data_IF_737957646579
#
_entry.id   IF_737957646579
#
_cell.length_a   1.000
_cell.length_b   1.000
_cell.length_c   1.000
_cell.angle_alpha   90.00
_cell.angle_beta   90.00
_cell.angle_gamma   90.00
#
_symmetry.space_group_name_H-M   'P 1'
#
loop_
_entity.id
_entity.type
_entity.pdbx_description
1 polymer ?
#
# COMPACT_ATOMS: atom_id res chain seq x y z
N UNK A 1 14.59 31.71 -16.81
CA UNK A 1 14.91 30.38 -15.69
C UNK A 1 13.49 30.81 -14.39
N UNK A 2 13.73 32.07 -13.91
CA UNK A 2 12.81 32.60 -12.57
C UNK A 2 11.54 32.71 -13.00
N UNK A 3 10.97 32.97 -14.64
CA UNK A 3 9.13 32.98 -14.80
C UNK A 3 8.89 31.92 -15.34
N UNK A 4 9.73 30.66 -15.74
CA UNK A 4 8.96 29.05 -15.79
C UNK A 4 8.69 28.88 -14.30
N UNK A 5 9.76 28.35 -13.33
CA UNK A 5 9.02 28.63 -12.24
C UNK A 5 8.12 28.88 -11.73
N UNK A 6 7.84 30.12 -11.54
CA UNK A 6 6.78 30.90 -11.05
C UNK A 6 4.96 30.49 -12.08
N UNK A 7 5.57 30.49 -13.13
CA UNK A 7 4.67 29.68 -14.17
C UNK A 7 3.96 28.21 -13.82
N UNK A 8 5.12 27.78 -13.36
CA UNK A 8 4.55 26.20 -13.09
C UNK A 8 3.72 26.23 -11.99
N UNK A 9 4.29 27.29 -10.92
CA UNK A 9 3.80 27.20 -9.88
C UNK A 9 2.26 27.65 -9.80
N UNK A 10 1.92 28.61 -10.07
CA UNK A 10 0.50 29.12 -10.43
C UNK A 10 0.14 28.48 -10.71
N UNK A 11 0.26 27.00 -12.19
CA UNK A 11 -0.51 25.94 -12.50
C UNK A 11 -0.74 24.96 -11.41
N UNK A 12 0.30 24.34 -11.10
CA UNK A 12 0.25 23.52 -9.69
C UNK A 12 -0.45 23.55 -8.41
N UNK A 13 -0.95 24.99 -8.32
CA UNK A 13 -1.53 25.12 -6.87
C UNK A 13 -3.69 25.39 -7.16
N UNK A 14 -3.71 25.84 -8.40
CA UNK A 14 -5.28 25.33 -9.05
C UNK A 14 -5.31 23.80 -8.71
N UNK A 15 -4.01 22.81 -9.35
CA UNK A 15 -4.37 21.64 -9.63
C UNK A 15 -4.12 20.94 -8.02
N UNK A 16 -3.72 21.28 -7.19
CA UNK A 16 -3.60 20.83 -5.76
C UNK A 16 -4.82 20.98 -5.30
N UNK A 17 -5.37 22.19 -5.48
CA UNK A 17 -7.16 22.43 -4.75
C UNK A 17 -8.13 21.52 -5.45
N UNK A 18 -7.57 21.39 -6.83
CA UNK A 18 -8.92 20.34 -7.55
C UNK A 18 -8.88 19.38 -7.21
N UNK A 19 -7.57 18.45 -6.85
CA UNK A 19 -7.02 17.33 -6.39
C UNK A 19 -7.41 16.91 -5.31
N UNK A 20 -7.66 17.98 -3.95
CA UNK A 20 -7.48 17.81 -3.01
C UNK A 20 -9.81 17.61 -3.17
N UNK A 21 -10.34 18.35 -3.59
CA UNK A 21 -11.75 18.91 -3.66
C UNK A 21 -12.13 17.09 -4.28
N UNK A 22 -11.47 16.43 -5.07
CA UNK A 22 -11.82 15.35 -5.91
C UNK A 22 -11.36 14.31 -5.15
N UNK A 23 -10.76 14.05 -3.92
CA UNK A 23 -10.06 13.39 -3.24
C UNK A 23 -11.06 12.94 -2.20
N UNK A 24 -11.84 14.13 -2.11
CA UNK A 24 -12.49 14.19 -0.49
C UNK A 24 -13.97 14.22 -1.26
N UNK A 25 -14.61 14.43 -2.23
CA UNK A 25 -15.71 13.85 -3.12
C UNK A 25 -16.27 11.97 -3.75
N UNK A 26 -14.93 11.63 -4.24
CA UNK A 26 -14.86 10.69 -4.43
C UNK A 26 -14.71 9.65 -2.95
N UNK A 27 -14.24 10.23 -1.77
CA UNK A 27 -14.12 9.32 -0.15
C UNK A 27 -15.92 9.56 0.23
N UNK A 28 -16.37 10.78 -0.10
CA UNK A 28 -17.51 10.47 0.71
C UNK A 28 -18.70 9.98 -0.31
N UNK A 29 -18.28 9.84 -1.56
CA UNK A 29 -19.39 8.84 -2.30
C UNK A 29 -18.50 7.37 -1.79
N UNK A 30 -17.92 6.77 -1.69
CA UNK A 30 -17.25 5.46 -1.12
C UNK A 30 -18.02 5.55 0.19
N UNK A 31 -17.81 6.56 1.26
CA UNK A 31 -17.79 6.08 2.27
C UNK A 31 -19.54 6.25 2.80
N UNK A 32 -20.18 7.15 2.10
CA UNK A 32 -21.51 7.32 2.58
C UNK A 32 -22.50 6.18 2.05
N UNK A 33 -22.28 5.98 0.59
CA UNK A 33 -23.11 4.92 -0.23
C UNK A 33 -22.61 3.52 -0.07
N UNK A 34 -21.64 3.04 1.05
CA UNK A 34 -20.88 2.09 1.13
C UNK A 34 -22.37 1.00 1.61
N UNK A 35 -22.07 -0.26 1.43
CA UNK A 35 -23.44 -1.35 1.81
C UNK A 35 -22.48 -1.55 3.35
N UNK A 36 -23.47 -0.94 4.29
CA UNK A 36 -22.83 -1.05 5.69
C UNK A 36 -22.93 -2.55 6.29
N UNK A 37 -23.83 -3.74 5.79
CA UNK A 37 -23.24 -4.84 5.97
C UNK A 37 -22.32 -5.62 5.57
N UNK A 38 -21.65 -5.20 4.73
CA UNK A 38 -20.19 -5.19 4.17
C UNK A 38 -19.16 -4.91 5.53
N UNK A 39 -19.78 -4.05 6.24
CA UNK A 39 -18.45 -3.40 7.22
C UNK A 39 -17.85 -4.37 8.07
N UNK A 40 -18.44 -5.40 9.02
CA UNK A 40 -17.94 -6.71 9.51
C UNK A 40 -16.94 -7.35 8.58
N UNK A 41 -16.95 -7.63 7.52
CA UNK A 41 -16.28 -8.09 6.47
C UNK A 41 -14.94 -7.31 6.39
N UNK A 42 -15.21 -5.92 5.78
CA UNK A 42 -14.25 -5.27 5.26
C UNK A 42 -12.88 -4.99 6.61
N UNK A 43 -13.75 -4.88 7.62
CA UNK A 43 -13.06 -5.05 9.03
C UNK A 43 -11.98 -5.78 9.37
N UNK A 44 -12.56 -6.90 9.10
CA UNK A 44 -11.78 -8.17 8.86
C UNK A 44 -10.85 -8.31 7.73
N UNK A 45 -10.94 -8.53 7.10
CA UNK A 45 -10.14 -8.37 5.92
C UNK A 45 -9.25 -7.52 5.83
N UNK A 46 -9.46 -5.78 6.15
CA UNK A 46 -8.29 -4.91 6.84
C UNK A 46 -6.90 -4.92 7.54
N UNK A 47 -7.56 -5.83 8.82
CA UNK A 47 -6.68 -6.33 10.01
C UNK A 47 -5.93 -7.43 9.32
N UNK A 48 -5.75 -7.80 8.55
CA UNK A 48 -4.98 -9.09 8.00
C UNK A 48 -3.90 -8.28 6.98
N UNK A 49 -3.63 -6.95 6.93
CA UNK A 49 -2.77 -6.35 6.58
C UNK A 49 -1.48 -6.78 6.49
N UNK A 50 -1.33 -5.67 7.70
CA UNK A 50 -0.21 -5.76 8.38
C UNK A 50 0.58 -7.75 8.69
N UNK A 51 -0.15 -8.78 9.63
CA UNK A 51 0.26 -9.69 9.88
C UNK A 51 0.55 -10.62 8.67
N UNK A 52 -0.16 -10.58 7.53
CA UNK A 52 -0.17 -11.59 6.02
C UNK A 52 0.82 -11.12 5.75
N UNK A 53 0.87 -9.33 5.65
CA UNK A 53 2.34 -8.73 4.57
C UNK A 53 4.15 -9.66 5.63
N UNK A 54 3.64 -9.31 6.61
CA UNK A 54 5.17 -10.02 7.83
C UNK A 54 5.65 -11.33 7.63
N UNK A 55 4.29 -12.29 7.95
CA UNK A 55 4.25 -13.51 8.77
C UNK A 55 4.66 -14.74 6.77
N UNK A 56 3.99 -14.01 5.99
CA UNK A 56 4.29 -15.10 4.89
C UNK A 56 5.77 -14.91 4.05
N UNK A 57 6.24 -13.84 4.24
CA UNK A 57 7.69 -14.00 3.94
C UNK A 57 8.60 -14.59 4.88
N UNK A 58 8.43 -14.71 6.21
CA UNK A 58 9.02 -14.44 7.00
C UNK A 58 8.96 -16.27 7.43
N UNK A 59 7.73 -16.96 6.87
CA UNK A 59 6.87 -18.25 6.85
C UNK A 59 8.28 -18.91 5.91
N UNK A 60 7.80 -18.25 4.95
CA UNK A 60 8.94 -19.02 3.56
C UNK A 60 10.51 -18.71 3.71
N UNK A 61 10.99 -17.88 4.68
CA UNK A 61 11.94 -18.05 4.77
C UNK A 61 12.74 -18.98 6.14
N UNK A 62 11.73 -19.03 6.97
CA UNK A 62 11.72 -20.67 7.69
C UNK A 62 11.78 -21.93 7.00
N UNK A 63 10.66 -22.15 6.16
CA UNK A 63 11.28 -23.21 5.26
C UNK A 63 11.81 -23.34 4.92
N UNK A 64 11.96 -22.60 3.78
CA UNK A 64 13.27 -22.43 2.71
C UNK A 64 14.88 -22.60 3.40
N UNK A 65 15.00 -22.82 4.92
CA UNK A 65 16.03 -22.34 5.65
C UNK A 65 16.12 -24.12 5.97
N UNK A 66 14.83 -25.10 6.27
CA UNK A 66 15.01 -26.16 7.23
C UNK A 66 14.73 -26.77 5.89
N UNK A 67 14.49 -26.79 4.78
CA UNK A 67 14.38 -27.49 3.14
C UNK A 67 16.07 -27.17 2.92
N UNK A 68 16.80 -26.78 3.27
CA UNK A 68 18.17 -26.35 2.30
C UNK A 68 17.56 -25.46 1.36
N UNK A 69 16.63 -25.05 0.71
CA UNK A 69 16.42 -24.66 -0.84
C UNK A 69 17.07 -23.01 -0.64
N UNK A 70 18.11 -22.69 -1.51
CA UNK A 70 18.62 -21.30 -1.73
C UNK A 70 17.46 -20.71 -2.55
N UNK A 71 16.99 -21.60 -3.60
CA UNK A 71 16.17 -20.66 -4.52
C UNK A 71 15.00 -19.97 -3.94
N UNK A 72 14.37 -20.69 -2.93
CA UNK A 72 13.04 -20.46 -1.96
C UNK A 72 13.67 -19.22 -1.02
N UNK A 73 14.97 -19.65 -0.61
CA UNK A 73 15.40 -18.83 0.56
C UNK A 73 15.86 -17.47 0.31
N UNK A 74 16.04 -17.16 -1.51
CA UNK A 74 16.29 -15.65 -1.97
C UNK A 74 15.40 -15.29 -2.10
N UNK A 75 14.37 -15.68 -2.27
CA UNK A 75 12.89 -15.13 -2.77
C UNK A 75 12.24 -14.71 -1.83
N UNK A 76 12.27 -15.67 -0.28
CA UNK A 76 11.95 -15.01 0.68
C UNK A 76 12.59 -14.13 1.19
N UNK A 77 14.09 -13.82 1.07
CA UNK A 77 14.75 -12.59 1.24
C UNK A 77 14.70 -10.99 0.69
N UNK A 78 13.94 -11.60 -0.85
CA UNK A 78 13.60 -10.24 -1.47
C UNK A 78 12.42 -9.55 -1.09
N UNK A 79 11.40 -10.21 -0.50
CA UNK A 79 10.08 -10.25 0.08
C UNK A 79 10.25 -10.17 1.74
N UNK A 80 10.93 -10.04 2.37
CA UNK A 80 11.36 -9.30 3.62
C UNK A 80 12.06 -8.27 3.22
N UNK A 81 12.77 -7.81 2.35
CA UNK A 81 13.54 -6.48 2.23
C UNK A 81 12.68 -5.68 1.96
N UNK A 82 11.60 -5.70 0.40
CA UNK A 82 10.90 -5.07 -0.19
C UNK A 82 9.69 -4.55 1.14
N UNK A 83 9.51 -5.25 1.99
CA UNK A 83 8.56 -5.60 3.04
C UNK A 83 9.05 -4.17 3.94
N UNK A 84 10.39 -3.69 4.36
CA UNK A 84 10.80 -3.14 5.21
C UNK A 84 11.08 -1.94 4.71
N UNK A 85 11.75 -2.23 3.18
CA UNK A 85 11.32 -0.96 2.42
C UNK A 85 10.09 -0.25 2.47
N UNK A 86 9.22 -0.80 2.26
CA UNK A 86 7.91 -0.04 1.95
C UNK A 86 7.58 0.46 3.27
N UNK A 87 7.53 -0.07 4.88
CA UNK A 87 7.47 0.23 5.64
C UNK A 87 8.24 1.60 6.39
N UNK A 88 9.87 1.20 6.34
CA UNK A 88 10.72 2.69 6.29
C UNK A 88 10.00 3.83 5.44
N UNK A 89 9.57 3.61 4.09
CA UNK A 89 9.52 4.89 3.10
C UNK A 89 7.75 5.24 3.40
N UNK A 90 6.96 4.29 4.22
CA UNK A 90 5.33 4.48 4.29
C UNK A 90 5.47 5.48 5.43
N UNK A 91 6.28 5.22 7.06
CA UNK A 91 6.46 5.90 8.25
C UNK A 91 7.30 7.17 8.01
N UNK A 92 8.21 7.30 7.25
CA UNK A 92 8.96 8.72 7.47
C UNK A 92 8.19 9.41 6.63
N UNK A 93 7.30 9.10 5.18
CA UNK A 93 6.19 9.94 4.50
C UNK A 93 5.09 10.22 5.71
N UNK A 94 4.73 9.34 6.69
CA UNK A 94 3.38 9.33 7.83
C UNK A 94 3.83 11.00 8.70
N UNK A 95 5.07 10.55 9.13
CA UNK A 95 5.62 12.00 10.05
C UNK A 95 5.94 13.06 9.86
N UNK A 96 6.69 12.74 8.59
CA UNK A 96 7.15 13.87 7.78
C UNK A 96 5.82 14.85 6.84
N UNK A 97 5.14 14.17 6.37
CA UNK A 97 3.38 15.12 5.81
C UNK A 97 2.66 15.42 6.97
N UNK A 98 2.66 14.40 8.00
CA UNK A 98 1.29 14.52 9.05
C UNK A 98 -0.45 15.05 8.75
N UNK A 99 -0.26 14.26 7.67
CA UNK A 99 -1.83 14.30 7.20
C UNK A 99 -3.14 14.23 7.78
N UNK A 100 -3.71 15.13 8.35
CA UNK A 100 -5.11 14.84 9.39
C UNK A 100 -6.02 13.82 8.91
N UNK A 101 -6.36 12.98 9.25
CA UNK A 101 -7.11 11.75 9.03
C UNK A 101 -8.62 12.15 8.38
N UNK A 102 -9.36 11.80 7.31
CA UNK A 102 -10.77 12.44 7.12
C UNK A 102 -11.69 12.49 7.62
N UNK A 103 -11.93 11.68 9.14
CA UNK A 103 -12.89 11.82 9.87
C UNK A 103 -12.64 12.95 11.20
N UNK A 104 -11.42 13.03 11.22
CA UNK A 104 -10.71 14.39 11.83
C UNK A 104 -11.52 15.73 10.75
N UNK A 105 -11.12 15.82 9.84
CA UNK A 105 -11.39 17.20 8.76
C UNK A 105 -12.88 17.25 8.56
N UNK A 106 -13.45 15.59 8.46
CA UNK A 106 -14.93 16.05 7.76
C UNK A 106 -15.91 15.52 8.78
N UNK A 107 -16.95 16.09 9.24
CA UNK A 107 -17.87 15.63 9.97
C UNK A 107 -18.79 14.44 9.39
N UNK A 108 -18.88 14.72 8.04
CA UNK A 108 -19.97 13.86 7.43
C UNK A 108 -19.33 12.44 6.87
N UNK A 109 -18.22 12.35 7.29
CA UNK A 109 -17.13 10.98 7.51
C UNK A 109 -17.44 10.12 8.47
N UNK A 110 -18.52 9.00 7.55
CA UNK A 110 -18.25 7.93 8.84
C UNK A 110 -17.30 6.94 9.07
N UNK A 111 -16.55 6.87 10.59
CA UNK A 111 -15.42 6.35 11.05
C UNK A 111 -15.80 5.16 11.83
N UNK A 112 -15.29 3.94 10.82
CA UNK A 112 -15.94 2.41 11.08
C UNK A 112 -15.26 1.61 11.31
N UNK A 113 -13.80 2.17 11.42
CA UNK A 113 -12.66 1.16 12.00
C UNK A 113 -11.58 2.01 12.58
N UNK A 114 -9.86 1.57 13.35
CA UNK A 114 -9.38 2.21 14.17
C UNK A 114 -8.60 2.79 12.84
N UNK A 115 -7.85 4.22 13.34
CA UNK A 115 -7.42 4.80 12.68
C UNK A 115 -6.20 5.59 13.68
N UNK A 116 -5.04 5.55 13.83
CA UNK A 116 -4.41 6.34 15.30
C UNK A 116 -3.28 7.09 14.65
N UNK A 117 -2.55 7.16 13.52
CA UNK A 117 -1.27 7.53 12.81
C UNK A 117 -1.84 8.49 11.64
N UNK A 118 -0.93 9.13 11.54
CA UNK A 118 -1.35 10.02 10.49
C UNK A 118 -2.05 10.16 8.84
N UNK A 119 -2.78 10.11 7.92
CA UNK A 119 -3.74 9.61 7.08
C UNK A 119 -2.27 9.60 5.83
N UNK A 120 -1.79 10.08 5.71
CA UNK A 120 -0.75 9.86 4.64
C UNK A 120 0.52 8.96 4.42
N UNK A 121 0.58 8.42 3.92
CA UNK A 121 0.18 7.15 2.66
C UNK A 121 -0.82 6.30 3.86
N UNK A 122 -1.44 5.07 3.22
CA UNK A 122 -1.99 4.65 3.55
C UNK A 122 -1.21 3.16 3.86
N UNK A 123 -1.05 2.65 4.98
CA UNK A 123 -0.05 1.53 5.17
C UNK A 123 -0.35 0.35 5.18
N UNK A 124 -1.54 0.13 5.33
CA UNK A 124 -2.39 -1.35 5.15
C UNK A 124 -2.52 -1.80 3.92
N UNK A 125 -2.79 -0.43 2.66
CA UNK A 125 -2.32 -0.68 1.75
C UNK A 125 -1.21 -1.28 1.10
N UNK A 126 -0.18 -0.16 1.72
CA UNK A 126 0.80 -0.64 1.28
C UNK A 126 1.92 -1.86 1.67
N UNK A 127 1.24 -2.24 2.82
CA UNK A 127 1.67 -3.72 3.57
C UNK A 127 1.01 -4.53 2.26
N UNK A 128 -0.35 -4.54 1.99
CA UNK A 128 -1.09 -5.74 0.71
C UNK A 128 -0.51 -5.45 -0.66
N UNK A 129 -0.23 -4.45 -0.75
CA UNK A 129 0.62 -4.36 -2.19
C UNK A 129 2.20 -4.77 -2.45
N UNK A 130 2.66 -4.40 -1.43
CA UNK A 130 4.26 -4.91 -1.44
C UNK A 130 4.30 -6.71 -1.57
N UNK A 131 3.11 -7.48 -0.81
CA UNK A 131 3.40 -8.34 -0.02
C UNK A 131 2.47 -9.06 -1.83
N UNK A 132 1.52 -8.65 -1.87
CA UNK A 132 0.67 -9.27 -3.50
C UNK A 132 1.94 -8.88 -5.01
N UNK A 133 2.69 -7.90 -5.28
CA UNK A 133 3.75 -7.78 -5.93
C UNK A 133 4.82 -8.75 -5.59
N UNK A 134 5.48 -8.75 -3.95
CA UNK A 134 6.45 -9.72 -4.07
C UNK A 134 6.32 -11.10 -5.03
N UNK A 135 4.63 -11.46 -4.13
CA UNK A 135 4.48 -12.73 -4.55
C UNK A 135 4.25 -13.22 -5.91
N UNK A 136 3.56 -12.26 -6.25
CA UNK A 136 3.39 -12.19 -8.10
C UNK A 136 4.66 -12.64 -9.05
N UNK A 137 5.87 -11.76 -8.27
CA UNK A 137 6.59 -11.71 -9.16
C UNK A 137 8.10 -13.20 -8.59
N UNK A 138 7.85 -13.73 -7.28
CA UNK A 138 8.29 -14.93 -7.09
C UNK A 138 7.50 -16.12 -7.42
N UNK A 139 6.66 -16.46 -7.96
CA UNK A 139 5.97 -16.90 -8.52
C UNK A 139 4.77 -16.67 -9.17
N UNK A 140 4.86 -16.74 -10.83
CA UNK A 140 4.49 -16.05 -11.57
C UNK A 140 3.20 -16.80 -11.46
N UNK A 141 2.47 -17.64 -11.13
CA UNK A 141 1.21 -18.28 -11.20
C UNK A 141 -0.31 -17.74 -11.22
N UNK A 142 -1.39 -18.06 -11.87
CA UNK A 142 -2.79 -17.14 -11.90
C UNK A 142 -3.19 -17.60 -10.54
N UNK A 143 -3.01 -18.49 -10.02
CA UNK A 143 -3.51 -18.80 -9.12
C UNK A 143 -3.36 -18.40 -7.64
N UNK A 144 -2.19 -18.01 -7.81
CA UNK A 144 -1.30 -16.98 -6.72
C UNK A 144 -1.39 -15.37 -7.06
N UNK A 145 -1.36 -14.53 -8.42
CA UNK A 145 -1.28 -13.72 -9.06
C UNK A 145 -2.79 -13.13 -8.39
N UNK A 146 -3.69 -13.91 -8.91
CA UNK A 146 -5.08 -13.84 -8.66
C UNK A 146 -5.60 -12.69 -7.53
N UNK A 147 -5.51 -14.33 -6.77
CA UNK A 147 -6.01 -13.82 -5.03
C UNK A 147 -5.29 -12.84 -4.60
N UNK A 148 -4.06 -12.94 -4.75
CA UNK A 148 -3.04 -11.75 -3.75
C UNK A 148 -3.34 -10.37 -4.13
N UNK A 149 -3.71 -10.06 -5.51
CA UNK A 149 -4.26 -8.99 -5.57
C UNK A 149 -5.63 -8.49 -5.28
N UNK A 150 -6.39 -9.61 -5.33
CA UNK A 150 -7.94 -9.68 -5.26
C UNK A 150 -7.66 -8.76 -3.21
N UNK A 151 -7.18 -10.02 -2.48
CA UNK A 151 -6.91 -9.47 -1.23
C UNK A 151 -6.27 -7.63 -0.92
N UNK A 152 -5.48 -7.91 -1.72
CA UNK A 152 -4.64 -6.40 -1.66
C UNK A 152 -5.70 -4.85 -1.77
N UNK A 153 -6.45 -5.44 -3.30
CA UNK A 153 -7.46 -4.80 -3.62
C UNK A 153 -8.90 -4.39 -2.72
N UNK A 154 -9.01 -5.40 -2.16
CA UNK A 154 -9.88 -5.81 -1.15
C UNK A 154 -9.92 -5.02 0.06
N UNK A 155 -8.49 -4.61 0.79
CA UNK A 155 -7.94 -4.02 1.91
C UNK A 155 -7.87 -2.73 1.18
N UNK A 156 -7.51 -1.79 0.11
CA UNK A 156 -6.91 -0.66 -0.72
C UNK A 156 -9.01 -0.28 -0.25
N UNK A 157 -9.86 -0.84 -1.22
CA UNK A 157 -11.07 -0.53 -0.99
C UNK A 157 -11.61 -0.24 0.50
N UNK A 158 -11.44 -1.11 1.49
CA UNK A 158 -11.91 -0.94 2.66
C UNK A 158 -11.32 0.22 3.59
N UNK A 159 -10.61 0.44 3.20
CA UNK A 159 -9.47 1.99 3.69
C UNK A 159 -10.53 3.20 3.73
N UNK A 160 -11.22 3.22 2.15
CA UNK A 160 -11.77 4.10 2.01
C UNK A 160 -13.36 4.16 2.60
N UNK A 161 -13.63 2.66 2.14
CA UNK A 161 -15.02 2.55 2.29
C UNK A 161 -15.61 2.72 4.23
N UNK A 162 -14.53 2.50 4.83
CA UNK A 162 -14.23 2.56 6.23
C UNK A 162 -13.97 3.87 6.64
N UNK A 163 -13.69 5.11 5.89
CA UNK A 163 -13.68 6.40 6.93
C UNK A 163 -12.36 6.44 6.80
N UNK A 164 -11.38 5.87 6.89
CA UNK A 164 -9.93 6.20 7.57
C UNK A 164 -8.72 7.00 6.55
N UNK A 165 -8.83 6.73 5.22
CA UNK A 165 -8.40 7.40 4.50
C UNK A 165 -8.86 8.07 3.04
N UNK A 166 -7.71 8.97 2.76
CA UNK A 166 -8.14 9.71 1.65
C UNK A 166 -7.96 8.80 -0.01
N UNK A 167 -8.99 8.75 -1.05
CA UNK A 167 -8.41 7.82 -1.88
C UNK A 167 -6.89 8.36 -2.52
N UNK A 168 -6.16 9.36 -2.40
CA UNK A 168 -4.68 9.46 -2.82
C UNK A 168 -3.69 8.60 -1.77
N UNK A 169 -4.17 8.96 -0.50
CA UNK A 169 -3.52 7.84 0.45
C UNK A 169 -3.77 6.37 0.12
N UNK A 170 -4.18 6.19 0.03
CA UNK A 170 -4.58 4.62 -0.96
C UNK A 170 -3.59 4.47 -2.63
N UNK A 171 -3.82 5.70 -2.88
CA UNK A 171 -2.82 5.64 -4.40
C UNK A 171 -1.76 5.52 -4.02
N UNK A 172 -1.05 6.37 -3.52
CA UNK A 172 0.58 6.02 -2.67
C UNK A 172 1.00 5.26 -2.34
N UNK A 173 -0.22 4.22 -1.19
CA UNK A 173 -0.09 3.14 -1.09
C UNK A 173 0.29 1.82 -1.62
N UNK A 174 -0.37 1.66 -2.84
CA UNK A 174 -0.28 0.99 -3.70
C UNK A 174 1.26 1.88 -4.44
N UNK A 175 1.39 2.40 -4.76
CA UNK A 175 2.78 2.62 -5.66
C UNK A 175 4.09 2.70 -4.78
N UNK A 176 3.96 2.49 -3.22
CA UNK A 176 4.82 2.58 -2.69
C UNK A 176 5.17 0.69 -2.10
N UNK A 177 3.98 0.43 -2.31
CA UNK A 177 4.14 -1.15 -2.57
C UNK A 177 4.58 -1.72 -3.37
N UNK A 178 4.07 -1.46 -4.46
CA UNK A 178 4.35 -2.10 -5.55
C UNK A 178 6.19 -1.68 -6.55
N UNK A 179 6.03 -0.53 -6.00
CA UNK A 179 7.45 0.31 -5.98
C UNK A 179 8.68 -0.51 -5.43
N UNK A 180 8.28 -0.89 -3.98
CA UNK A 180 9.52 -1.30 -3.56
C UNK A 180 9.49 -2.96 -3.83
N UNK A 181 8.79 -3.52 -4.02
CA UNK A 181 8.91 -4.92 -4.41
C UNK A 181 9.77 -5.22 -5.76
N UNK A 182 8.81 -4.22 -6.89
CA UNK A 182 9.82 -4.14 -7.87
C UNK A 182 11.07 -4.10 -8.39
N UNK A 183 11.69 -2.82 -7.34
CA UNK A 183 13.15 -1.61 -6.97
C UNK A 183 13.78 -3.34 -6.50
N UNK A 184 13.35 -4.16 -5.74
CA UNK A 184 14.34 -5.01 -4.78
C UNK A 184 14.38 -6.60 -6.36
N UNK A 185 13.35 -6.76 -6.76
CA UNK A 185 13.20 -8.02 -8.04
C UNK A 185 14.31 -7.43 -9.04
N UNK A 186 14.39 -6.35 -9.15
CA UNK A 186 15.09 -6.03 -10.38
C UNK A 186 16.73 -5.82 -9.41
N UNK A 187 17.10 -5.40 -8.90
CA UNK A 187 18.28 -4.87 -7.91
C UNK A 187 18.67 -7.12 -8.16
N UNK A 188 17.87 -7.69 -7.54
CA UNK A 188 19.01 -9.22 -7.16
C UNK A 188 18.04 -9.93 -8.51
N UNK A 189 17.61 -9.58 -9.57
CA UNK A 189 17.81 -10.18 -11.28
C UNK A 189 19.12 -9.85 -11.79
N UNK A 190 19.56 -8.53 -11.87
CA UNK A 190 20.46 -8.29 -12.77
C UNK A 190 21.47 -8.46 -11.72
N UNK A 191 21.81 -8.86 -10.85
CA UNK A 191 23.41 -9.34 -10.42
C UNK A 191 23.11 -10.84 -10.44
N UNK A 192 22.53 -11.68 -11.16
CA UNK A 192 22.51 -13.18 -11.72
C UNK A 192 23.11 -13.09 -12.64
N UNK A 193 22.86 -11.95 -13.73
CA UNK A 193 22.96 -12.12 -14.85
C UNK A 193 24.58 -11.85 -15.16
N UNK A 194 24.92 -10.83 -14.37
CA UNK A 194 26.49 -10.51 -14.19
C UNK A 194 27.32 -11.59 -13.45
N UNK A 195 26.73 -13.03 -13.01
CA UNK A 195 27.18 -14.00 -12.63
C UNK A 195 27.34 -15.35 -13.43
N UNK A 196 26.81 -15.52 -14.40
CA UNK A 196 26.61 -16.22 -15.57
C UNK A 196 27.17 -15.82 -16.51
#
# INVERSE_FOLDING_TARGET
MKNFFLTVFWILIPLLFFAQNADIDLLREINLNRNKALDPFLRGITHTAGPVAFVVPLLLLVVASIKKNRKLKRKAVIMVISVLTAVIVTTTLKYTINRPRPFETYSFIEKVTSGGSPSFPSGHTTDAFVLATALSLAFPRRHIIWPAFLWATAIAYSRMSLGVHYPADVLVGILIGTGAALLWHIIFSSRQESRA
#
